data_IF_823682688775
#
_entry.id   IF_823682688775
#
_cell.length_a   1.000
_cell.length_b   1.000
_cell.length_c   1.000
_cell.angle_alpha   90.00
_cell.angle_beta   90.00
_cell.angle_gamma   90.00
#
_symmetry.space_group_name_H-M   'P 1'
#
loop_
_entity.id
_entity.type
_entity.pdbx_description
1 polymer ?
#
# COMPACT_ATOMS: atom_id res chain seq x y z
N UNK A 1 38.16 17.53 41.52
CA UNK A 1 36.96 17.05 41.29
C UNK A 1 36.22 16.19 40.90
N UNK A 2 36.01 15.03 41.47
CA UNK A 2 35.64 14.08 40.94
C UNK A 2 33.72 14.38 40.81
N UNK A 3 33.89 13.61 39.15
CA UNK A 3 32.42 13.54 39.12
C UNK A 3 32.20 12.23 38.59
N UNK A 4 31.55 11.15 39.04
CA UNK A 4 31.12 9.72 38.48
C UNK A 4 29.96 10.20 37.60
N UNK A 5 30.15 8.93 36.83
CA UNK A 5 29.05 8.12 35.52
C UNK A 5 28.96 7.33 35.91
N UNK A 6 27.91 6.91 36.44
CA UNK A 6 27.08 6.02 36.46
C UNK A 6 27.18 4.73 35.22
N UNK A 7 27.34 3.18 35.48
CA UNK A 7 27.29 2.45 34.62
C UNK A 7 26.01 1.89 34.09
N UNK A 8 25.80 1.72 32.74
CA UNK A 8 24.78 1.63 31.87
C UNK A 8 24.47 -0.17 32.71
N UNK A 9 23.51 -0.14 33.48
CA UNK A 9 23.10 -1.65 33.33
C UNK A 9 22.80 -2.25 32.45
N UNK A 10 23.97 -3.44 32.51
CA UNK A 10 23.97 -4.64 31.64
C UNK A 10 22.77 -5.79 32.36
N UNK A 11 21.77 -6.21 32.19
CA UNK A 11 21.13 -7.35 32.53
C UNK A 11 20.98 -8.28 31.52
N UNK A 12 21.85 -8.99 31.80
CA UNK A 12 22.39 -10.40 31.39
C UNK A 12 22.10 -11.02 32.49
N UNK A 13 20.63 -12.35 32.65
CA UNK A 13 20.88 -13.66 33.02
C UNK A 13 19.49 -14.24 33.13
N UNK A 14 19.29 -15.09 32.81
CA UNK A 14 17.71 -15.98 32.96
C UNK A 14 18.40 -17.01 34.08
N UNK A 15 17.47 -17.95 34.47
CA UNK A 15 16.96 -18.73 34.36
C UNK A 15 15.70 -19.77 35.20
N UNK A 16 14.79 -20.48 35.21
CA UNK A 16 14.05 -21.45 35.62
C UNK A 16 12.36 -21.73 35.81
N UNK A 17 12.00 -22.26 34.94
CA UNK A 17 11.29 -23.56 35.21
C UNK A 17 11.56 -24.85 34.19
N UNK A 18 12.35 -25.82 34.96
CA UNK A 18 12.72 -26.80 33.89
C UNK A 18 11.78 -28.00 33.59
N UNK A 19 11.91 -28.66 32.16
CA UNK A 19 11.44 -29.56 31.97
C UNK A 19 12.90 -29.92 30.61
N UNK A 20 13.83 -30.78 31.32
CA UNK A 20 15.34 -31.43 30.86
C UNK A 20 15.05 -31.46 29.55
N UNK A 21 16.45 -30.95 29.27
CA UNK A 21 16.95 -32.21 28.05
C UNK A 21 17.21 -30.63 26.50
N UNK A 22 18.53 -30.81 26.10
CA UNK A 22 18.83 -30.45 24.77
C UNK A 22 17.83 -30.00 23.48
N UNK A 23 18.58 -28.67 22.78
CA UNK A 23 18.16 -28.20 21.63
C UNK A 23 17.35 -28.60 20.75
N UNK A 24 16.18 -28.81 21.17
CA UNK A 24 14.44 -28.54 20.81
C UNK A 24 13.86 -28.48 21.47
N UNK A 25 13.36 -27.33 22.36
CA UNK A 25 12.53 -27.04 23.07
C UNK A 25 11.61 -26.74 22.55
N UNK A 26 9.81 -27.22 22.92
CA UNK A 26 8.66 -27.33 21.84
C UNK A 26 8.07 -26.00 22.50
N UNK A 27 7.59 -25.04 21.48
CA UNK A 27 7.00 -23.85 22.10
C UNK A 27 5.41 -24.48 21.68
N UNK A 28 4.65 -23.37 21.79
CA UNK A 28 3.15 -22.82 20.95
C UNK A 28 3.39 -21.49 19.96
N UNK A 29 3.07 -21.81 18.56
CA UNK A 29 3.05 -20.71 17.99
C UNK A 29 1.65 -20.39 16.90
N UNK A 30 1.26 -19.22 16.74
CA UNK A 30 0.17 -19.23 16.39
C UNK A 30 0.53 -19.24 14.55
N UNK A 31 -0.06 -20.42 14.06
CA UNK A 31 0.26 -21.00 12.63
C UNK A 31 -1.10 -19.90 11.95
N UNK A 32 -1.90 -20.03 11.74
CA UNK A 32 -3.19 -19.47 11.49
C UNK A 32 -4.31 -18.84 11.60
N UNK A 33 -4.97 -17.62 11.11
CA UNK A 33 -5.46 -16.91 11.99
C UNK A 33 -7.01 -16.94 10.82
N UNK A 34 -8.09 -17.48 10.99
CA UNK A 34 -9.56 -17.01 10.19
C UNK A 34 -10.48 -16.12 10.65
N UNK A 35 -11.05 -15.20 9.83
CA UNK A 35 -12.05 -13.96 10.20
C UNK A 35 -12.94 -14.72 9.78
N UNK A 36 -13.68 -14.62 10.29
CA UNK A 36 -15.68 -15.18 10.09
C UNK A 36 -16.50 -13.90 9.91
N UNK A 37 -15.79 -12.59 10.33
CA UNK A 37 -16.91 -11.50 10.52
C UNK A 37 -16.61 -10.42 9.77
N UNK A 38 -16.16 -9.25 10.17
CA UNK A 38 -15.80 -7.58 10.01
C UNK A 38 -14.47 -7.90 10.41
N UNK A 39 -13.55 -8.42 11.13
CA UNK A 39 -12.49 -7.93 11.57
C UNK A 39 -11.30 -8.47 10.55
N UNK A 40 -10.01 -7.70 10.16
CA UNK A 40 -8.95 -8.35 9.76
C UNK A 40 -8.17 -9.46 10.58
N UNK A 41 -7.81 -10.16 10.23
CA UNK A 41 -6.51 -11.44 10.45
C UNK A 41 -5.79 -10.71 11.73
N UNK A 42 -5.38 -9.76 11.45
CA UNK A 42 -4.33 -8.96 12.34
C UNK A 42 -5.25 -8.36 13.65
N UNK A 43 -6.53 -7.49 13.39
CA UNK A 43 -7.47 -7.40 14.33
C UNK A 43 -7.85 -8.42 15.06
N UNK A 44 -8.23 -9.25 14.46
CA UNK A 44 -8.72 -10.76 15.85
C UNK A 44 -7.63 -11.19 16.44
N UNK A 45 -6.11 -11.03 15.70
CA UNK A 45 -5.28 -11.32 16.37
C UNK A 45 -5.05 -10.54 17.93
N UNK A 46 -5.60 -9.45 17.69
CA UNK A 46 -4.80 -8.08 18.32
C UNK A 46 -5.93 -8.61 19.39
N UNK A 47 -7.66 -8.60 19.19
CA UNK A 47 -8.27 -9.34 19.87
C UNK A 47 -8.32 -10.41 21.03
N UNK A 48 -7.41 -11.12 20.51
CA UNK A 48 -7.07 -12.32 21.44
C UNK A 48 -5.94 -12.27 22.04
N UNK A 49 -5.11 -10.81 21.79
CA UNK A 49 -3.89 -10.59 22.51
C UNK A 49 -4.69 -9.85 23.68
N UNK A 50 -5.79 -9.44 23.77
CA UNK A 50 -6.24 -8.65 25.36
C UNK A 50 -6.53 -9.63 26.64
N UNK A 51 -5.07 -9.86 26.89
CA UNK A 51 -4.71 -10.82 27.97
C UNK A 51 -3.79 -9.78 28.92
N UNK A 52 -3.95 -10.26 30.24
CA UNK A 52 -3.16 -9.81 31.46
C UNK A 52 -1.43 -9.51 30.70
N UNK A 53 -0.97 -8.12 31.28
CA UNK A 53 0.18 -7.99 30.48
C UNK A 53 1.18 -8.76 31.09
N UNK A 54 1.51 -9.28 32.35
CA UNK A 54 2.33 -10.49 33.22
C UNK A 54 1.51 -11.35 32.90
N UNK A 55 0.64 -11.87 32.22
CA UNK A 55 -0.09 -13.83 31.65
C UNK A 55 1.33 -14.74 31.72
N UNK A 56 1.19 -15.81 31.99
CA UNK A 56 2.38 -16.89 31.71
C UNK A 56 2.08 -17.88 31.75
N UNK A 57 0.97 -18.04 30.50
CA UNK A 57 0.01 -18.93 30.09
C UNK A 57 0.91 -18.81 28.10
N UNK A 58 1.73 -20.46 28.08
CA UNK A 58 2.60 -20.20 26.72
C UNK A 58 1.59 -19.53 25.38
N UNK A 59 -0.17 -20.27 25.51
CA UNK A 59 -0.95 -19.52 24.47
C UNK A 59 -0.98 -17.93 24.35
N UNK A 60 -0.99 -17.62 25.39
CA UNK A 60 -0.82 -15.48 25.36
C UNK A 60 0.58 -15.39 25.03
N UNK A 61 1.85 -15.75 25.43
CA UNK A 61 3.19 -15.25 25.00
C UNK A 61 2.77 -15.48 23.30
N UNK A 62 2.56 -17.07 22.68
CA UNK A 62 2.27 -17.20 21.62
C UNK A 62 1.73 -16.24 20.97
N UNK A 63 0.48 -15.49 21.16
CA UNK A 63 -0.81 -14.87 20.53
C UNK A 63 0.44 -13.13 20.59
N UNK A 64 0.65 -12.83 22.05
CA UNK A 64 1.16 -11.93 21.58
C UNK A 64 2.55 -11.77 21.22
N UNK A 65 3.47 -12.41 21.07
CA UNK A 65 4.32 -12.41 20.13
C UNK A 65 3.96 -12.65 18.52
N UNK A 66 3.20 -13.77 18.17
CA UNK A 66 2.67 -13.74 16.72
C UNK A 66 2.09 -12.14 15.97
N UNK A 67 1.31 -11.54 17.25
CA UNK A 67 0.88 -10.02 16.95
C UNK A 67 1.99 -8.89 16.95
N UNK A 68 3.14 -9.32 17.73
CA UNK A 68 4.06 -8.24 17.73
C UNK A 68 5.16 -8.56 16.16
N UNK A 69 5.12 -10.02 16.18
CA UNK A 69 5.93 -10.19 14.84
C UNK A 69 5.50 -9.88 13.45
N UNK A 70 4.02 -9.83 13.52
CA UNK A 70 2.72 -10.03 11.94
C UNK A 70 2.35 -8.78 11.83
N UNK A 71 1.84 -7.92 12.75
CA UNK A 71 1.61 -7.10 12.84
C UNK A 71 1.92 -5.66 13.67
N UNK A 72 3.15 -5.15 13.79
CA UNK A 72 3.84 -3.96 14.78
C UNK A 72 3.23 -3.02 14.59
N UNK A 73 2.11 -2.79 13.34
CA UNK A 73 1.33 -1.45 13.48
C UNK A 73 -0.01 -1.45 14.26
N UNK A 74 0.02 -2.75 14.92
CA UNK A 74 -1.20 -2.74 15.81
C UNK A 74 -0.79 -2.69 17.33
N UNK A 75 -1.12 -1.98 18.22
CA UNK A 75 -0.81 -1.66 19.63
C UNK A 75 -2.00 -2.83 20.10
N UNK A 76 -1.16 -3.37 21.15
CA UNK A 76 -1.90 -4.99 22.15
C UNK A 76 -2.25 -3.60 22.66
N UNK A 77 -3.13 -3.93 23.42
CA UNK A 77 -4.14 -3.29 24.81
C UNK A 77 -4.34 -4.52 25.45
N UNK A 78 -3.09 -4.06 26.43
CA UNK A 78 -3.38 -5.33 27.99
C UNK A 78 -4.35 -4.90 28.57
N UNK A 79 -5.05 -5.72 29.62
CA UNK A 79 -6.62 -5.51 29.97
C UNK A 79 -5.87 -5.99 31.60
N UNK A 80 -6.51 -5.22 32.30
CA UNK A 80 -6.38 -5.53 34.10
C UNK A 80 -6.89 -6.57 34.47
N UNK A 81 -6.13 -7.04 35.16
CA UNK A 81 -6.15 -8.37 36.17
C UNK A 81 -7.72 -8.46 36.66
N UNK A 82 -8.28 -7.67 37.35
CA UNK A 82 -9.67 -7.45 37.47
C UNK A 82 -10.74 -7.51 36.34
N UNK A 83 -10.60 -7.46 35.48
CA UNK A 83 -11.12 -7.12 33.79
C UNK A 83 -11.05 -8.31 32.99
N UNK A 84 -10.21 -9.69 33.81
CA UNK A 84 -9.88 -10.53 33.09
C UNK A 84 -10.39 -11.93 33.77
N UNK A 85 -11.08 -12.99 33.39
CA UNK A 85 -11.52 -14.15 33.61
C UNK A 85 -10.62 -15.05 33.03
N UNK A 86 -9.80 -15.28 33.88
CA UNK A 86 -9.42 -16.99 33.33
C UNK A 86 -10.75 -18.49 32.35
N UNK A 87 -9.89 -19.03 31.68
CA UNK A 87 -10.67 -20.48 31.32
C UNK A 87 -10.40 -21.03 32.66
N UNK A 88 -11.83 -21.65 32.82
CA UNK A 88 -11.45 -22.87 33.91
C UNK A 88 -12.47 -24.05 33.23
N UNK A 89 -11.84 -25.59 33.99
CA UNK A 89 -11.83 -26.58 33.40
C UNK A 89 -13.71 -27.07 33.06
N UNK A 90 -14.37 -26.07 34.17
CA UNK A 90 -15.95 -25.90 33.92
C UNK A 90 -16.04 -25.28 32.67
N UNK A 91 -15.63 -23.89 32.89
CA UNK A 91 -15.66 -22.91 31.73
C UNK A 91 -14.66 -22.85 30.86
N UNK A 92 -14.59 -23.50 29.42
CA UNK A 92 -13.41 -23.44 28.40
C UNK A 92 -13.25 -22.88 27.80
N UNK A 93 -13.87 -21.16 28.07
CA UNK A 93 -13.30 -19.65 27.63
C UNK A 93 -12.81 -18.65 28.79
N UNK A 94 -12.07 -18.32 27.93
CA UNK A 94 -11.73 -17.00 29.33
C UNK A 94 -12.65 -16.01 28.58
N UNK A 95 -13.30 -14.68 29.40
CA UNK A 95 -13.53 -13.26 29.49
C UNK A 95 -12.59 -12.32 29.63
N UNK A 96 -12.38 -11.58 29.06
CA UNK A 96 -11.74 -9.57 29.47
C UNK A 96 -12.18 -8.98 28.57
N UNK A 97 -12.71 -8.03 29.62
CA UNK A 97 -13.28 -6.37 29.23
C UNK A 97 -12.43 -5.40 28.87
N UNK A 98 -12.72 -4.92 27.60
CA UNK A 98 -11.52 -4.23 27.06
C UNK A 98 -11.91 -2.92 26.75
N UNK A 99 -11.24 -1.70 26.70
CA UNK A 99 -11.73 -0.47 26.46
C UNK A 99 -11.47 0.21 25.37
N UNK A 100 -11.67 0.71 24.22
CA UNK A 100 -11.07 1.28 23.52
C UNK A 100 -10.59 0.35 22.49
N UNK A 101 -10.99 -0.72 22.30
CA UNK A 101 -10.80 -1.09 20.71
C UNK A 101 -11.25 -1.04 19.63
N UNK A 102 -9.98 -0.88 18.70
CA UNK A 102 -10.39 -0.25 17.47
C UNK A 102 -11.46 -0.98 16.35
N UNK A 103 -12.59 -1.04 16.00
CA UNK A 103 -13.49 -1.90 14.80
C UNK A 103 -13.91 -0.32 14.18
N UNK A 104 -13.14 -1.31 12.42
CA UNK A 104 -13.85 0.31 11.57
C UNK A 104 -12.95 1.69 12.04
N UNK A 105 -11.55 1.62 13.00
CA UNK A 105 -11.22 3.67 13.12
C UNK A 105 -12.42 3.78 14.09
N UNK A 106 -13.35 3.01 14.99
CA UNK A 106 -14.00 3.88 16.22
C UNK A 106 -13.60 2.83 17.61
N UNK A 107 -13.28 3.40 18.14
CA UNK A 107 -12.69 3.05 19.44
C UNK A 107 -14.48 2.35 20.46
N UNK A 108 -14.50 1.17 20.73
CA UNK A 108 -15.69 0.51 21.30
C UNK A 108 -15.39 -0.11 22.18
N UNK A 109 -15.84 -0.22 23.39
CA UNK A 109 -15.83 -1.15 24.99
C UNK A 109 -16.15 -2.50 24.43
N UNK A 110 -15.64 -3.54 24.67
CA UNK A 110 -16.15 -4.91 24.69
C UNK A 110 -15.79 -5.64 25.42
N UNK A 111 -16.46 -6.54 25.36
CA UNK A 111 -16.31 -8.06 26.34
C UNK A 111 -15.62 -8.93 25.05
N UNK A 112 -14.63 -9.52 25.17
CA UNK A 112 -14.15 -10.90 24.20
C UNK A 112 -14.38 -12.17 25.32
N UNK A 113 -14.67 -12.54 24.53
CA UNK A 113 -14.66 -14.37 24.96
C UNK A 113 -13.82 -15.24 23.75
N UNK A 114 -12.62 -15.48 24.62
CA UNK A 114 -11.63 -16.92 24.31
C UNK A 114 -11.84 -18.14 24.46
N UNK A 115 -12.23 -19.06 23.58
CA UNK A 115 -11.94 -20.84 24.15
C UNK A 115 -12.09 -21.87 23.05
N UNK A 116 -12.48 -22.72 23.06
CA UNK A 116 -12.49 -23.91 22.97
C UNK A 116 -13.66 -23.56 21.68
N UNK A 117 -13.76 -23.89 20.41
CA UNK A 117 -14.98 -23.93 19.25
C UNK A 117 -16.45 -23.88 19.88
N UNK A 118 -16.43 -25.60 20.67
CA UNK A 118 -17.83 -25.64 20.56
C UNK A 118 -18.69 -24.63 22.09
N UNK A 119 -17.27 -24.41 22.95
CA UNK A 119 -17.52 -23.51 24.01
C UNK A 119 -18.15 -22.08 23.88
N UNK A 120 -17.31 -21.51 22.75
CA UNK A 120 -17.87 -20.32 22.22
C UNK A 120 -19.02 -20.46 21.58
N UNK A 121 -19.20 -21.06 20.88
CA UNK A 121 -20.34 -21.30 19.92
C UNK A 121 -21.68 -21.99 20.52
N UNK A 122 -21.66 -22.19 22.41
CA UNK A 122 -22.76 -22.42 23.21
C UNK A 122 -23.49 -21.05 23.17
N UNK A 123 -22.57 -19.99 23.45
CA UNK A 123 -22.64 -18.75 23.99
C UNK A 123 -22.47 -17.44 23.01
N UNK A 124 -22.03 -18.11 21.97
CA UNK A 124 -22.10 -16.62 20.95
C UNK A 124 -22.94 -17.15 19.42
N UNK A 125 -23.19 -16.07 18.86
CA UNK A 125 -23.70 -16.45 17.44
C UNK A 125 -23.28 -15.97 16.34
N UNK A 126 -23.23 -16.79 15.24
CA UNK A 126 -22.66 -16.87 13.98
C UNK A 126 -23.72 -17.07 12.94
N UNK A 127 -23.10 -15.49 11.53
CA UNK A 127 -23.79 -15.51 10.72
C UNK A 127 -23.87 -17.22 10.09
N UNK A 128 -25.05 -17.20 9.18
CA UNK A 128 -25.59 -18.14 8.60
C UNK A 128 -24.93 -18.67 7.65
N UNK A 129 -24.73 -18.01 6.96
CA UNK A 129 -23.50 -17.79 5.67
C UNK A 129 -21.81 -18.76 5.57
N UNK A 130 -21.66 -18.06 7.04
CA UNK A 130 -20.30 -18.22 7.70
C UNK A 130 -19.85 -19.35 8.68
N UNK A 131 -21.05 -19.97 9.02
CA UNK A 131 -21.42 -20.91 10.00
C UNK A 131 -20.77 -22.07 9.56
N UNK A 132 -20.81 -22.68 8.29
CA UNK A 132 -20.35 -24.21 7.56
C UNK A 132 -18.96 -23.89 7.13
N UNK A 133 -18.40 -22.74 6.43
CA UNK A 133 -17.40 -22.45 6.25
C UNK A 133 -16.35 -22.79 7.32
N UNK A 134 -16.49 -21.63 8.75
CA UNK A 134 -15.93 -21.60 9.55
C UNK A 134 -15.64 -22.94 9.75
N UNK A 135 -16.32 -23.87 10.43
CA UNK A 135 -16.74 -25.13 11.00
C UNK A 135 -16.00 -26.19 10.34
N UNK A 136 -15.43 -26.23 8.77
CA UNK A 136 -14.87 -26.99 8.13
C UNK A 136 -13.60 -26.76 7.91
N UNK A 137 -13.40 -25.39 8.26
CA UNK A 137 -11.88 -24.60 8.36
C UNK A 137 -11.19 -25.26 9.27
N UNK A 138 -12.14 -24.67 10.68
CA UNK A 138 -11.54 -25.75 11.71
C UNK A 138 -11.32 -26.31 11.92
N UNK A 139 -12.40 -27.87 11.79
CA UNK A 139 -12.33 -29.45 11.68
C UNK A 139 -10.98 -29.33 10.74
N UNK A 140 -11.04 -29.14 9.59
CA UNK A 140 -9.64 -29.35 8.87
C UNK A 140 -8.87 -28.91 9.70
N UNK A 141 -7.90 -28.01 10.10
CA UNK A 141 -6.91 -27.40 10.96
C UNK A 141 -6.63 -28.34 12.29
N UNK A 142 -8.01 -29.10 12.86
CA UNK A 142 -7.75 -29.51 14.17
C UNK A 142 -7.31 -31.54 13.74
N UNK A 143 -8.27 -31.64 12.64
CA UNK A 143 -7.38 -32.99 11.98
C UNK A 143 -5.92 -33.05 11.37
N UNK A 144 -5.19 -31.86 10.77
CA UNK A 144 -4.21 -31.59 10.76
C UNK A 144 -3.09 -31.16 12.32
N UNK A 145 -3.86 -31.64 13.38
CA UNK A 145 -3.37 -31.43 15.04
C UNK A 145 -2.86 -30.04 15.26
N UNK A 146 -3.60 -29.33 14.48
CA UNK A 146 -3.61 -27.80 15.14
C UNK A 146 -4.67 -27.83 15.99
N UNK A 147 -4.12 -26.47 17.07
CA UNK A 147 -5.56 -26.30 18.25
C UNK A 147 -6.31 -25.34 17.36
N UNK A 148 -7.41 -25.46 17.92
CA UNK A 148 -8.45 -24.21 17.13
C UNK A 148 -9.06 -23.32 18.77
N UNK A 149 -8.55 -22.18 18.50
CA UNK A 149 -9.16 -21.08 19.90
C UNK A 149 -9.81 -20.33 18.69
N UNK A 150 -11.59 -20.12 19.23
CA UNK A 150 -12.55 -19.50 18.72
C UNK A 150 -12.61 -18.09 19.55
N UNK A 151 -12.67 -16.74 18.94
CA UNK A 151 -12.82 -15.78 19.53
C UNK A 151 -13.99 -14.70 19.24
N UNK A 152 -14.60 -14.41 20.02
CA UNK A 152 -15.88 -13.92 19.99
C UNK A 152 -15.92 -12.17 21.04
N UNK A 153 -16.99 -11.80 20.50
CA UNK A 153 -17.10 -10.20 21.01
C UNK A 153 -18.51 -9.87 20.98
N UNK A 154 -18.86 -9.09 22.23
CA UNK A 154 -19.84 -8.39 22.31
C UNK A 154 -19.74 -7.02 23.35
N UNK A 155 -20.49 -6.14 22.49
CA UNK A 155 -20.17 -4.70 22.70
C UNK A 155 -21.16 -4.51 24.41
N UNK A 156 -20.30 -3.48 24.93
CA UNK A 156 -20.83 -3.43 26.22
C UNK A 156 -21.74 -2.47 26.65
N UNK A 157 -22.69 -2.90 27.08
CA UNK A 157 -23.94 -1.77 27.38
C UNK A 157 -23.76 -0.84 28.02
N UNK A 158 -24.77 0.47 28.23
CA UNK A 158 -24.39 1.71 29.49
C UNK A 158 -24.66 1.02 30.52
N UNK A 159 -24.88 -0.24 31.14
CA UNK A 159 -25.36 -1.21 32.17
C UNK A 159 -24.58 -1.75 32.60
N UNK A 160 -23.00 -2.04 32.09
CA UNK A 160 -22.03 -2.20 32.01
C UNK A 160 -21.91 -4.21 31.91
N UNK A 161 -23.31 -4.08 31.39
CA UNK A 161 -23.80 -6.05 30.76
C UNK A 161 -23.42 -5.91 29.10
N UNK A 162 -22.66 -7.47 29.46
CA UNK A 162 -22.63 -7.80 28.27
C UNK A 162 -23.65 -7.94 27.04
N UNK A 163 -23.87 -7.22 25.87
CA UNK A 163 -24.93 -7.72 25.16
C UNK A 163 -24.31 -8.92 24.10
N UNK A 164 -25.41 -9.56 22.94
CA UNK A 164 -25.33 -10.87 22.40
C UNK A 164 -23.44 -10.70 21.68
N UNK A 165 -23.11 -11.54 22.35
CA UNK A 165 -22.00 -12.43 21.71
C UNK A 165 -22.06 -12.81 20.21
N UNK A 166 -20.90 -12.32 19.26
CA UNK A 166 -20.78 -12.87 17.84
C UNK A 166 -19.70 -12.90 17.98
N UNK A 167 -19.42 -14.64 17.25
CA UNK A 167 -18.27 -15.15 16.65
C UNK A 167 -17.36 -13.94 15.82
N UNK A 168 -16.11 -13.58 15.91
CA UNK A 168 -15.34 -12.94 15.31
C UNK A 168 -14.16 -13.66 14.36
N UNK A 169 -14.63 -14.60 14.41
CA UNK A 169 -13.22 -16.04 14.15
C UNK A 169 -12.71 -17.08 15.10
N UNK A 170 -11.38 -17.76 14.61
CA UNK A 170 -10.52 -18.41 15.49
C UNK A 170 -9.26 -18.03 14.80
N UNK A 171 -8.26 -18.63 16.04
CA UNK A 171 -6.70 -18.71 15.80
C UNK A 171 -6.43 -20.06 15.92
N UNK A 172 -5.62 -20.71 14.75
CA UNK A 172 -4.90 -22.16 14.92
C UNK A 172 -3.42 -22.02 15.79
N UNK A 173 -3.24 -22.70 16.77
CA UNK A 173 -2.05 -22.98 17.40
C UNK A 173 -1.54 -24.17 16.86
N UNK A 174 -0.07 -23.91 16.84
CA UNK A 174 0.30 -25.23 16.63
C UNK A 174 1.57 -25.79 17.65
N UNK A 175 2.09 -26.69 17.77
CA UNK A 175 2.96 -27.06 18.52
C UNK A 175 4.32 -27.56 18.07
N UNK A 176 5.79 -26.75 18.01
CA UNK A 176 6.53 -27.01 17.05
C UNK A 176 7.90 -26.88 18.29
N UNK A 177 8.75 -27.11 17.59
CA UNK A 177 10.16 -27.60 18.11
C UNK A 177 10.66 -25.55 17.93
N UNK A 178 11.20 -25.59 19.00
CA UNK A 178 11.71 -23.48 18.87
C UNK A 178 12.60 -23.63 17.41
N UNK A 179 13.19 -24.53 17.35
CA UNK A 179 14.24 -24.53 16.11
C UNK A 179 13.23 -23.77 14.69
N UNK A 180 11.92 -24.68 14.65
CA UNK A 180 11.58 -24.87 13.33
C UNK A 180 10.85 -24.07 13.61
N UNK A 181 10.00 -23.59 14.58
CA UNK A 181 9.33 -22.40 14.84
C UNK A 181 10.18 -20.84 14.15
N UNK A 182 11.38 -21.30 14.51
CA UNK A 182 12.56 -19.73 14.62
C UNK A 182 12.49 -19.76 12.64
N UNK A 183 12.65 -20.89 12.05
CA UNK A 183 13.08 -21.34 10.65
C UNK A 183 11.66 -21.08 9.76
N UNK A 184 10.16 -20.76 10.69
CA UNK A 184 8.75 -20.72 9.92
C UNK A 184 8.34 -19.17 9.88
N UNK A 185 8.76 -18.74 11.46
CA UNK A 185 9.21 -17.41 11.51
C UNK A 185 9.74 -16.49 10.52
N UNK A 186 10.83 -17.10 10.53
CA UNK A 186 11.71 -16.61 9.18
C UNK A 186 11.75 -16.82 7.88
N UNK A 187 10.63 -17.80 7.57
CA UNK A 187 10.57 -18.57 6.37
C UNK A 187 9.92 -19.05 6.36
N UNK A 188 8.78 -19.00 6.22
CA UNK A 188 6.61 -18.93 5.35
C UNK A 188 6.73 -18.86 4.28
N UNK A 189 7.34 -18.93 3.08
CA UNK A 189 7.86 -18.35 1.71
C UNK A 189 6.45 -17.96 1.15
N UNK A 190 5.32 -18.76 1.83
CA UNK A 190 4.17 -18.80 0.69
C UNK A 190 3.38 -17.71 1.36
N UNK A 191 3.56 -17.46 2.61
CA UNK A 191 2.55 -16.06 3.19
C UNK A 191 2.94 -15.00 2.47
N UNK A 192 1.54 -14.66 2.21
CA UNK A 192 1.63 -13.04 1.25
C UNK A 192 1.79 -11.45 2.21
N UNK A 193 2.00 -10.80 2.22
CA UNK A 193 2.33 -9.57 3.12
C UNK A 193 1.47 -8.76 2.16
N UNK A 194 0.87 -7.88 2.68
CA UNK A 194 0.89 -6.44 2.02
C UNK A 194 1.88 -5.52 2.16
N UNK A 195 1.78 -5.21 1.48
CA UNK A 195 2.93 -4.14 1.58
C UNK A 195 2.45 -2.40 0.74
N UNK A 196 2.26 -1.76 1.70
CA UNK A 196 1.91 -0.14 0.86
C UNK A 196 2.90 0.47 0.38
N UNK A 197 2.85 0.41 -1.02
CA UNK A 197 3.71 1.23 -1.63
C UNK A 197 3.45 2.22 -1.79
N UNK A 198 1.60 2.64 -2.66
CA UNK A 198 1.61 3.96 -3.06
C UNK A 198 0.71 5.27 -2.16
N UNK A 199 1.28 6.23 -1.65
CA UNK A 199 0.65 6.80 -0.92
C UNK A 199 -0.35 7.40 -1.24
N UNK A 200 -1.89 7.62 -0.61
CA UNK A 200 -3.59 8.15 -1.73
C UNK A 200 -3.12 9.21 -2.47
N UNK A 201 -2.04 10.07 -1.94
CA UNK A 201 -1.83 11.39 -2.72
C UNK A 201 -1.11 10.83 -4.07
N UNK A 202 0.21 10.38 -3.99
CA UNK A 202 0.51 9.95 -5.62
C UNK A 202 -0.24 9.70 -6.19
N UNK A 203 -1.54 8.92 -6.02
CA UNK A 203 -2.61 8.00 -6.62
C UNK A 203 -2.84 9.00 -7.25
N UNK A 204 -3.72 9.89 -6.64
CA UNK A 204 -4.65 10.97 -6.97
C UNK A 204 -3.82 11.14 -8.13
N UNK A 205 -2.90 12.09 -7.54
CA UNK A 205 -1.66 12.52 -8.54
C UNK A 205 -1.62 12.20 -9.75
N UNK A 206 -1.50 10.60 -9.73
CA UNK A 206 -1.29 10.27 -11.32
C UNK A 206 -2.54 9.62 -12.15
N UNK A 207 -3.64 9.97 -11.63
CA UNK A 207 -5.01 9.22 -12.22
C UNK A 207 -5.48 11.14 -12.96
N UNK A 208 -5.10 12.28 -12.11
CA UNK A 208 -5.35 13.77 -12.27
C UNK A 208 -4.54 13.83 -13.60
N UNK A 209 -3.06 13.61 -13.49
CA UNK A 209 -2.35 13.81 -15.07
C UNK A 209 -2.84 12.71 -16.12
N UNK A 210 -3.31 11.65 -15.89
CA UNK A 210 -3.74 10.77 -16.91
C UNK A 210 -4.76 11.85 -17.17
N UNK A 211 -6.08 12.15 -16.40
CA UNK A 211 -7.27 13.11 -16.92
C UNK A 211 -6.86 13.82 -18.05
N UNK A 212 -5.86 14.72 -17.45
CA UNK A 212 -5.72 15.64 -18.00
C UNK A 212 -4.86 15.72 -19.02
N UNK A 213 -3.52 14.93 -19.29
CA UNK A 213 -2.83 14.94 -20.19
C UNK A 213 -4.23 14.40 -21.81
N UNK A 214 -4.77 13.04 -21.21
CA UNK A 214 -5.91 12.65 -22.44
C UNK A 214 -6.64 13.61 -23.06
N UNK A 215 -7.47 14.50 -21.60
CA UNK A 215 -7.76 15.90 -22.43
C UNK A 215 -7.21 16.94 -23.28
N UNK A 216 -5.97 17.54 -22.83
CA UNK A 216 -4.99 18.10 -23.28
C UNK A 216 -4.60 17.43 -25.09
N UNK A 217 -4.42 16.05 -25.25
CA UNK A 217 -3.79 15.32 -26.26
C UNK A 217 -4.98 15.64 -27.02
N UNK A 218 -6.15 15.02 -26.79
CA UNK A 218 -7.32 15.37 -27.61
C UNK A 218 -7.82 16.45 -28.69
N UNK A 219 -7.76 17.34 -27.46
CA UNK A 219 -7.56 19.04 -28.01
C UNK A 219 -6.76 19.35 -28.83
N UNK A 220 -5.58 19.12 -28.15
CA UNK A 220 -4.41 19.71 -28.78
C UNK A 220 -4.16 19.37 -30.63
N UNK A 221 -4.79 18.05 -30.48
CA UNK A 221 -4.58 17.34 -31.68
C UNK A 221 -5.82 17.79 -33.04
N UNK A 222 -6.75 18.38 -32.08
CA UNK A 222 -7.88 18.98 -32.31
C UNK A 222 -7.45 20.06 -33.04
N UNK A 223 -6.72 21.05 -32.36
CA UNK A 223 -6.12 22.75 -32.49
C UNK A 223 -5.37 22.34 -33.92
N UNK A 224 -4.18 21.42 -33.45
CA UNK A 224 -3.16 21.23 -35.00
C UNK A 224 -3.80 20.91 -36.12
N UNK A 225 -4.35 19.94 -36.26
CA UNK A 225 -5.36 19.46 -36.97
C UNK A 225 -6.66 19.27 -37.61
N UNK A 226 -7.45 21.20 -37.33
CA UNK A 226 -8.66 21.25 -37.63
C UNK A 226 -9.79 20.67 -38.77
N UNK A 227 -9.23 19.54 -39.82
CA UNK A 227 -9.47 18.96 -40.44
C UNK A 227 -10.31 17.86 -40.34
N UNK A 228 -10.01 17.39 -38.93
CA UNK A 228 -10.56 16.71 -38.55
C UNK A 228 -11.86 16.40 -37.73
N UNK A 229 -12.25 17.45 -37.60
CA UNK A 229 -13.78 18.11 -37.26
C UNK A 229 -14.54 18.39 -38.33
N UNK A 230 -15.95 18.06 -38.21
CA UNK A 230 -16.89 18.28 -39.16
C UNK A 230 -16.98 20.13 -39.49
N UNK A 231 -16.38 19.98 -40.90
CA UNK A 231 -16.32 21.37 -41.50
C UNK A 231 -17.83 22.08 -41.41
N UNK A 232 -18.08 23.50 -40.80
CA UNK A 232 -18.77 24.24 -39.88
C UNK A 232 -19.82 23.78 -42.17
N UNK A 233 -21.09 23.59 -41.97
CA UNK A 233 -21.91 23.67 -43.02
C UNK A 233 -22.04 24.78 -43.10
N UNK A 234 -21.63 26.08 -43.89
CA UNK A 234 -22.35 27.36 -43.52
C UNK A 234 -23.54 27.50 -44.03
N UNK A 235 -24.22 27.39 -42.74
CA UNK A 235 -25.72 27.84 -43.27
C UNK A 235 -25.96 29.48 -42.71
N UNK A 236 -26.08 30.54 -43.93
CA UNK A 236 -26.27 32.10 -43.81
C UNK A 236 -27.00 31.92 -42.45
N UNK A 237 -27.88 31.08 -41.86
CA UNK A 237 -29.26 31.93 -41.48
C UNK A 237 -28.91 30.97 -39.57
N UNK A 238 -27.75 30.27 -39.59
CA UNK A 238 -27.88 29.17 -38.36
C UNK A 238 -26.46 29.99 -37.65
N UNK A 239 -26.75 29.31 -36.14
CA UNK A 239 -25.70 29.81 -35.06
C UNK A 239 -24.51 29.60 -35.87
N UNK A 240 -23.21 30.50 -35.84
CA UNK A 240 -21.70 30.37 -36.16
C UNK A 240 -21.58 29.01 -35.42
N UNK A 241 -21.36 28.14 -35.79
CA UNK A 241 -20.37 27.48 -35.21
C UNK A 241 -19.14 27.72 -34.22
N UNK A 242 -19.18 27.50 -32.82
CA UNK A 242 -17.67 27.97 -32.07
C UNK A 242 -17.15 26.83 -31.20
N UNK A 243 -17.51 25.40 -31.81
CA UNK A 243 -16.39 24.43 -31.33
C UNK A 243 -15.02 24.49 -31.27
N UNK A 244 -14.30 25.21 -32.10
CA UNK A 244 -13.19 25.28 -32.38
C UNK A 244 -12.83 26.52 -30.80
N UNK A 245 -13.53 27.08 -30.97
CA UNK A 245 -13.31 28.07 -29.68
C UNK A 245 -13.40 27.57 -28.18
N UNK A 246 -14.80 26.42 -27.75
CA UNK A 246 -14.57 25.37 -27.28
C UNK A 246 -13.63 24.32 -27.21
N UNK A 247 -12.94 23.81 -27.44
CA UNK A 247 -11.91 23.01 -27.93
C UNK A 247 -10.52 23.76 -27.47
N UNK A 248 -10.27 24.96 -28.01
CA UNK A 248 -9.04 25.99 -27.32
C UNK A 248 -9.27 26.26 -25.94
N UNK A 249 -11.15 26.56 -25.12
CA UNK A 249 -11.16 26.76 -23.98
C UNK A 249 -10.90 25.62 -23.11
N UNK A 250 -11.05 24.71 -23.74
CA UNK A 250 -11.27 23.64 -22.80
C UNK A 250 -9.65 23.45 -22.51
N UNK A 251 -8.91 23.07 -23.55
CA UNK A 251 -7.53 22.83 -23.95
C UNK A 251 -6.75 23.58 -22.98
N UNK A 252 -6.59 25.06 -22.60
CA UNK A 252 -6.15 25.93 -22.01
C UNK A 252 -6.66 25.91 -20.18
N UNK A 253 -8.18 25.45 -19.89
CA UNK A 253 -8.16 25.07 -18.60
C UNK A 253 -7.71 23.97 -18.24
N UNK A 254 -7.67 23.08 -18.72
CA UNK A 254 -6.70 21.49 -18.70
C UNK A 254 -5.52 21.95 -18.43
N UNK A 255 -4.78 22.89 -19.51
CA UNK A 255 -3.22 23.12 -19.39
C UNK A 255 -2.74 23.57 -17.98
N UNK A 256 -3.65 24.79 -17.50
CA UNK A 256 -3.65 25.88 -16.35
C UNK A 256 -3.77 24.41 -15.01
N UNK A 257 -4.72 23.48 -15.14
CA UNK A 257 -5.47 22.53 -14.01
C UNK A 257 -3.99 21.53 -14.25
N UNK A 258 -2.81 21.47 -15.26
CA UNK A 258 -1.97 20.27 -15.02
C UNK A 258 -0.64 21.27 -14.83
N UNK A 259 -0.67 22.62 -14.74
CA UNK A 259 0.26 23.54 -14.08
C UNK A 259 0.30 22.95 -12.82
N UNK A 260 -1.07 23.63 -12.18
CA UNK A 260 -1.41 23.63 -10.93
C UNK A 260 -0.92 21.86 -9.71
N UNK A 261 -1.37 21.34 -10.84
CA UNK A 261 -1.01 19.73 -10.70
C UNK A 261 0.81 19.65 -10.57
N UNK A 262 1.31 19.74 -11.58
CA UNK A 262 2.67 19.65 -11.68
C UNK A 262 3.30 20.69 -10.30
N UNK A 263 2.94 21.81 -10.17
CA UNK A 263 3.37 22.83 -8.77
C UNK A 263 3.10 22.17 -7.83
N UNK A 264 1.95 21.37 -7.37
CA UNK A 264 1.96 20.87 -6.25
C UNK A 264 2.92 19.38 -6.19
N UNK A 265 2.80 18.51 -7.18
CA UNK A 265 3.81 17.77 -7.23
C UNK A 265 5.04 18.10 -7.02
N UNK A 266 5.92 19.44 -7.32
CA UNK A 266 7.05 19.66 -7.28
C UNK A 266 7.13 20.00 -5.65
N UNK A 267 6.39 21.17 -5.66
CA UNK A 267 6.00 20.89 -3.60
C UNK A 267 6.15 19.80 -2.81
N UNK A 268 5.51 19.12 -3.46
CA UNK A 268 5.68 17.61 -2.16
C UNK A 268 6.89 16.62 -2.80
N UNK A 269 7.70 17.08 -3.68
CA UNK A 269 8.60 16.92 -4.17
C UNK A 269 10.02 16.71 -2.64
N UNK A 270 9.75 18.05 -2.62
CA UNK A 270 10.62 18.45 -1.45
C UNK A 270 9.97 18.38 -0.03
N UNK A 271 8.87 18.64 -0.17
CA UNK A 271 8.14 18.35 1.65
C UNK A 271 7.59 17.05 2.02
N UNK A 272 7.16 16.13 1.40
CA UNK A 272 6.88 15.24 1.80
C UNK A 272 8.25 14.16 2.29
N UNK A 273 7.21 13.63 3.31
CA UNK A 273 8.15 12.15 4.33
C UNK A 273 7.81 10.51 3.52
N UNK A 274 7.23 10.45 2.42
CA UNK A 274 7.45 9.15 1.49
C UNK A 274 8.37 9.09 0.87
N UNK A 275 9.70 8.02 0.92
CA UNK A 275 10.53 8.25 0.32
C UNK A 275 10.45 7.92 -1.01
N UNK A 276 9.12 7.78 -1.55
CA UNK A 276 9.05 8.09 -3.13
C UNK A 276 8.42 9.51 -3.94
N UNK A 277 7.77 9.99 -3.03
CA UNK A 277 7.24 11.54 -3.01
C UNK A 277 8.26 12.25 -3.68
N UNK A 278 9.94 11.63 -3.05
CA UNK A 278 10.86 12.70 -2.83
C UNK A 278 12.02 12.65 -4.21
N UNK A 279 12.57 13.75 -5.00
CA UNK A 279 13.11 13.99 -5.59
C UNK A 279 14.39 13.07 -5.70
N UNK A 280 14.94 13.04 -4.38
CA UNK A 280 16.05 11.93 -4.57
C UNK A 280 15.59 10.51 -5.21
N UNK A 281 14.38 10.12 -5.16
CA UNK A 281 13.81 8.86 -6.12
C UNK A 281 13.87 8.75 -7.24
N UNK A 282 14.05 9.96 -7.88
CA UNK A 282 13.90 10.22 -9.67
C UNK A 282 15.49 10.12 -10.32
N UNK A 283 16.40 10.02 -9.65
CA UNK A 283 17.69 9.61 -10.06
C UNK A 283 18.41 8.49 -9.26
N UNK A 284 18.36 7.07 -10.75
CA UNK A 284 18.49 6.00 -10.47
C UNK A 284 20.04 5.45 -10.31
N UNK A 285 21.04 6.74 -10.28
CA UNK A 285 22.46 6.75 -10.96
C UNK A 285 23.34 7.14 -9.78
N UNK A 286 22.86 6.37 -8.52
CA UNK A 286 24.40 7.07 -7.64
C UNK A 286 25.22 5.94 -7.12
N UNK A 287 24.93 4.90 -7.42
CA UNK A 287 26.11 3.90 -7.00
C UNK A 287 26.36 3.12 -8.44
N UNK A 288 27.51 2.18 -8.38
CA UNK A 288 28.37 1.52 -9.50
C UNK A 288 26.73 0.08 -9.41
N UNK A 289 26.56 -0.22 -8.57
CA UNK A 289 25.24 -1.05 -8.57
C UNK A 289 23.90 -0.81 -9.39
N UNK A 290 23.83 0.53 -9.06
CA UNK A 290 22.37 0.89 -9.91
C UNK A 290 22.54 0.80 -11.70
N UNK A 291 24.04 1.07 -11.53
CA UNK A 291 24.31 1.29 -13.28
C UNK A 291 24.30 -0.43 -13.43
N UNK A 292 25.02 -1.29 -13.03
CA UNK A 292 25.02 -3.10 -13.69
C UNK A 292 23.35 -3.35 -13.14
N UNK A 293 22.28 -2.84 -12.11
CA UNK A 293 21.02 -3.32 -11.97
C UNK A 293 20.12 -3.03 -13.61
N UNK A 294 20.60 -1.32 -14.06
CA UNK A 294 19.96 -0.95 -15.20
C UNK A 294 20.65 -2.00 -16.45
N UNK A 295 22.05 -2.18 -16.39
CA UNK A 295 22.05 -2.86 -17.88
C UNK A 295 21.43 -4.29 -17.81
N UNK A 296 21.48 -4.79 -16.31
CA UNK A 296 20.72 -6.37 -16.28
C UNK A 296 19.48 -6.30 -16.71
N UNK A 297 18.17 -4.80 -16.30
CA UNK A 297 17.18 -4.71 -16.70
C UNK A 297 17.23 -4.54 -18.38
N UNK A 298 17.86 -4.14 -18.74
CA UNK A 298 17.65 -3.39 -20.48
C UNK A 298 18.05 -5.33 -21.08
N UNK A 299 19.09 -5.37 -20.60
CA UNK A 299 19.52 -7.10 -21.23
C UNK A 299 18.07 -8.47 -20.79
N UNK A 300 17.88 -8.30 -19.79
CA UNK A 300 16.28 -8.69 -19.82
C UNK A 300 15.15 -8.69 -20.83
N UNK A 301 15.22 -6.94 -20.64
CA UNK A 301 14.02 -6.69 -21.74
C UNK A 301 14.42 -6.72 -23.13
N UNK A 302 15.68 -6.77 -23.23
CA UNK A 302 16.05 -7.00 -24.75
C UNK A 302 15.79 -9.11 -25.01
N UNK A 303 15.36 -10.05 -24.12
CA UNK A 303 15.66 -10.74 -24.34
C UNK A 303 16.48 -11.68 -23.83
N UNK A 304 18.07 -10.95 -23.35
CA UNK A 304 19.75 -12.01 -23.72
C UNK A 304 19.44 -12.52 -22.49
N UNK A 305 18.70 -11.94 -21.39
CA UNK A 305 18.74 -13.04 -19.79
C UNK A 305 17.60 -13.66 -19.67
N UNK A 306 17.49 -14.78 -19.40
CA UNK A 306 15.98 -15.34 -18.83
C UNK A 306 15.41 -15.15 -17.64
N UNK A 307 15.98 -14.41 -16.42
CA UNK A 307 15.55 -14.12 -15.04
C UNK A 307 15.40 -12.50 -15.00
N UNK A 308 15.01 -11.55 -14.83
CA UNK A 308 15.29 -10.40 -14.30
C UNK A 308 15.49 -10.24 -13.08
N UNK A 309 16.35 -8.73 -12.91
CA UNK A 309 16.45 -8.65 -11.23
C UNK A 309 15.04 -8.04 -10.36
N UNK A 310 14.48 -8.47 -9.49
CA UNK A 310 13.77 -8.11 -8.80
C UNK A 310 13.20 -6.66 -8.58
N UNK A 311 12.35 -5.42 -8.57
CA UNK A 311 12.58 -4.61 -8.12
C UNK A 311 11.13 -4.64 -7.34
N UNK A 312 11.03 -3.69 -6.16
CA UNK A 312 9.96 -3.51 -5.50
C UNK A 312 8.89 -1.96 -5.84
N UNK A 313 9.67 -1.17 -6.26
CA UNK A 313 9.29 0.35 -6.66
C UNK A 313 9.12 0.58 -8.19
N UNK A 314 10.68 0.44 -8.25
CA UNK A 314 10.89 1.02 -10.03
C UNK A 314 12.17 0.90 -9.96
N UNK A 315 12.19 0.34 -11.38
CA UNK A 315 13.36 -0.35 -11.91
C UNK A 315 14.58 0.80 -12.25
N UNK A 316 15.69 0.88 -12.08
CA UNK A 316 16.66 1.91 -12.92
C UNK A 316 15.90 3.04 -13.91
N UNK A 317 15.44 1.31 -14.96
CA UNK A 317 15.12 1.73 -16.79
C UNK A 317 14.16 3.04 -16.49
N UNK A 318 12.92 2.68 -15.86
CA UNK A 318 11.66 3.10 -15.20
C UNK A 318 12.21 4.42 -14.60
N UNK A 319 13.24 4.64 -13.62
CA UNK A 319 13.46 5.93 -13.05
C UNK A 319 14.28 6.56 -14.09
N UNK A 320 14.93 6.10 -15.45
CA UNK A 320 15.45 6.97 -16.14
C UNK A 320 14.30 7.83 -17.15
N UNK A 321 13.40 6.50 -17.75
CA UNK A 321 12.17 7.01 -18.26
C UNK A 321 11.48 7.85 -17.66
N UNK A 322 10.88 7.83 -16.29
CA UNK A 322 10.08 8.89 -15.54
C UNK A 322 11.05 10.37 -15.45
N UNK A 323 12.38 10.42 -15.83
CA UNK A 323 13.26 11.96 -15.49
C UNK A 323 12.77 12.22 -17.08
N UNK A 324 12.79 11.67 -17.88
CA UNK A 324 12.97 11.78 -19.12
C UNK A 324 11.43 12.48 -19.45
N UNK A 325 10.71 11.91 -19.19
CA UNK A 325 9.31 12.30 -19.24
C UNK A 325 8.49 13.59 -18.29
N UNK A 326 9.58 13.85 -17.36
CA UNK A 326 9.19 14.85 -16.11
C UNK A 326 9.85 15.70 -17.13
N UNK A 327 10.98 15.91 -17.87
CA UNK A 327 11.74 16.81 -18.09
C UNK A 327 11.23 17.39 -19.58
N UNK A 328 10.27 16.16 -20.84
CA UNK A 328 9.01 16.62 -22.04
C UNK A 328 8.10 17.59 -21.35
N UNK A 329 7.10 17.19 -19.61
CA UNK A 329 6.49 17.96 -19.30
C UNK A 329 6.50 19.22 -18.80
N UNK A 330 8.11 19.38 -18.61
CA UNK A 330 8.14 20.99 -18.11
C UNK A 330 8.53 21.69 -19.21
N UNK A 331 8.71 21.22 -20.47
CA UNK A 331 8.85 22.02 -22.23
C UNK A 331 7.45 22.17 -22.63
N UNK A 332 6.93 20.86 -22.39
CA UNK A 332 5.49 21.20 -22.77
C UNK A 332 4.86 22.47 -22.26
N UNK A 333 5.03 22.67 -20.91
CA UNK A 333 4.12 23.72 -19.78
C UNK A 333 4.76 24.83 -20.66
N UNK A 334 5.99 25.33 -20.86
CA UNK A 334 6.53 26.44 -21.04
C UNK A 334 6.56 27.03 -22.80
N UNK A 335 6.38 25.61 -23.45
CA UNK A 335 5.95 25.87 -24.89
C UNK A 335 4.59 26.32 -25.10
N UNK A 336 3.53 25.66 -24.18
CA UNK A 336 2.17 25.82 -24.20
C UNK A 336 2.09 27.45 -23.50
N UNK A 337 2.62 27.47 -22.76
CA UNK A 337 2.82 28.98 -22.21
C UNK A 337 3.07 29.93 -22.57
N UNK A 338 4.30 29.95 -23.76
CA UNK A 338 4.75 30.58 -24.65
C UNK A 338 3.71 31.02 -25.60
N UNK A 339 3.26 29.84 -26.48
CA UNK A 339 2.48 30.37 -27.53
C UNK A 339 1.07 31.10 -27.07
N UNK A 340 0.22 30.41 -25.31
CA UNK A 340 -0.64 31.40 -24.73
C UNK A 340 -0.63 32.92 -24.55
N UNK A 341 0.93 33.03 -24.17
CA UNK A 341 1.07 34.48 -23.72
C UNK A 341 1.34 35.82 -24.72
N UNK A 342 1.45 34.95 -26.06
CA UNK A 342 1.63 35.82 -27.51
C UNK A 342 0.16 36.85 -27.66
N UNK A 343 -1.17 36.06 -26.71
CA UNK A 343 -1.81 36.69 -26.43
C UNK A 343 -1.98 38.09 -25.90
N UNK A 344 -1.59 38.19 -24.87
CA UNK A 344 -1.65 39.28 -24.09
C UNK A 344 0.44 39.83 -23.60
N UNK A 345 0.53 40.22 -24.95
CA UNK A 345 2.46 40.29 -24.98
C UNK A 345 2.84 41.90 -24.60
N UNK A 346 1.88 42.25 -24.42
CA UNK A 346 2.10 43.97 -23.52
C UNK A 346 2.43 43.68 -22.01
N UNK A 347 1.57 42.69 -21.52
CA UNK A 347 2.08 42.55 -19.95
C UNK A 347 3.24 41.93 -19.66
N UNK A 348 4.46 42.80 -18.86
CA UNK A 348 5.99 42.22 -18.47
C UNK A 348 5.77 40.79 -18.13
N UNK A 349 4.66 39.99 -17.87
CA UNK A 349 4.79 38.77 -17.08
C UNK A 349 4.82 37.85 -18.53
N UNK A 350 3.87 37.84 -18.98
CA UNK A 350 3.42 37.47 -20.80
C UNK A 350 4.77 37.66 -21.45
N UNK A 351 4.97 38.69 -21.56
CA UNK A 351 6.28 39.40 -22.95
C UNK A 351 7.26 38.33 -22.43
N UNK A 352 7.69 37.96 -21.23
CA UNK A 352 9.16 36.68 -20.40
C UNK A 352 8.39 35.59 -21.49
N UNK A 353 7.34 34.90 -21.01
CA UNK A 353 6.89 33.72 -20.74
C UNK A 353 7.08 33.20 -22.24
N UNK A 354 6.40 34.16 -23.23
CA UNK A 354 6.22 34.45 -24.96
C UNK A 354 8.14 34.25 -25.40
N UNK A 355 8.71 35.26 -24.61
CA UNK A 355 10.04 35.60 -25.06
C UNK A 355 10.57 34.47 -26.34
N UNK A 356 11.02 32.99 -25.80
CA UNK A 356 10.99 31.65 -26.25
C UNK A 356 10.59 31.61 -28.10
N UNK A 357 9.50 32.02 -28.09
CA UNK A 357 8.95 32.29 -29.05
C UNK A 357 9.44 32.93 -30.17
N UNK A 358 9.37 33.98 -29.42
CA UNK A 358 10.27 35.00 -30.41
C UNK A 358 11.85 34.74 -31.01
N UNK A 359 12.45 34.06 -30.56
CA UNK A 359 13.73 33.14 -30.42
C UNK A 359 13.70 32.25 -31.83
N UNK A 360 12.71 31.46 -31.26
CA UNK A 360 13.20 29.85 -31.67
C UNK A 360 11.96 30.28 -33.29
N UNK A 361 11.13 31.47 -33.43
CA UNK A 361 10.03 31.20 -34.02
C UNK A 361 8.85 30.69 -33.93
N UNK A 362 7.20 31.42 -34.09
CA UNK A 362 6.56 30.71 -33.44
C UNK A 362 5.78 29.56 -34.15
N UNK A 363 6.10 29.43 -35.64
CA UNK A 363 5.52 28.07 -36.33
C UNK A 363 6.60 26.70 -35.82
N UNK A 364 7.72 27.25 -35.35
CA UNK A 364 9.27 26.15 -34.71
C UNK A 364 8.25 26.18 -32.96
N UNK A 365 7.97 27.34 -32.45
CA UNK A 365 7.12 27.00 -31.20
C UNK A 365 6.49 25.74 -31.06
N UNK A 366 5.50 25.63 -32.21
CA UNK A 366 4.09 25.06 -32.56
C UNK A 366 4.65 23.80 -32.78
N UNK A 367 5.36 23.35 -33.94
CA UNK A 367 6.05 22.20 -34.10
C UNK A 367 6.47 21.37 -32.80
N UNK A 368 7.47 22.33 -31.99
CA UNK A 368 7.96 21.50 -30.55
C UNK A 368 6.92 21.09 -29.56
N UNK A 369 6.24 22.24 -29.61
CA UNK A 369 4.45 21.20 -28.68
C UNK A 369 3.80 20.70 -28.94
N UNK A 370 3.69 20.31 -30.81
CA UNK A 370 2.97 19.34 -30.84
C UNK A 370 4.14 18.02 -30.86
N UNK A 371 5.31 18.25 -31.21
CA UNK A 371 6.08 17.08 -31.17
C UNK A 371 5.82 16.24 -29.63
N UNK A 372 5.95 17.18 -28.99
CA UNK A 372 5.76 16.48 -27.48
C UNK A 372 5.24 15.56 -27.47
N UNK A 373 3.55 16.30 -27.57
CA UNK A 373 2.66 15.64 -27.14
C UNK A 373 2.58 14.08 -28.20
N UNK A 374 3.32 13.91 -29.79
CA UNK A 374 3.23 12.68 -29.76
C UNK A 374 4.74 12.19 -28.68
N UNK A 375 5.55 12.11 -29.15
CA UNK A 375 6.55 11.85 -27.89
C UNK A 375 6.00 11.42 -26.47
N UNK A 376 4.46 11.98 -26.04
CA UNK A 376 4.16 11.86 -24.52
C UNK A 376 3.28 10.61 -25.12
N UNK A 377 2.68 10.55 -26.32
CA UNK A 377 1.68 8.78 -26.60
C UNK A 377 2.35 8.06 -26.66
N UNK A 378 3.55 7.81 -27.49
CA UNK A 378 4.98 6.82 -27.52
C UNK A 378 4.79 6.43 -26.06
N UNK A 379 5.09 7.42 -25.25
CA UNK A 379 5.44 6.98 -23.94
C UNK A 379 4.08 6.13 -23.41
N UNK A 380 3.20 6.66 -23.11
CA UNK A 380 1.58 6.05 -22.79
C UNK A 380 1.39 4.58 -23.06
N UNK A 381 1.45 4.72 -24.64
CA UNK A 381 1.27 3.36 -25.23
C UNK A 381 2.09 2.37 -24.82
N UNK A 382 3.89 2.59 -24.37
CA UNK A 382 5.10 1.68 -23.91
C UNK A 382 4.89 1.51 -22.41
N UNK A 383 4.23 2.53 -21.65
CA UNK A 383 4.07 2.50 -20.34
C UNK A 383 2.97 1.46 -19.93
N UNK A 384 1.34 1.89 -20.48
CA UNK A 384 0.67 1.11 -20.61
C UNK A 384 0.50 -0.59 -20.93
N UNK A 385 1.76 -0.73 -21.97
CA UNK A 385 1.92 -2.34 -22.34
C UNK A 385 3.07 -2.76 -20.97
N UNK A 386 4.17 -2.24 -20.69
CA UNK A 386 5.11 -2.49 -19.64
C UNK A 386 4.07 -3.02 -18.73
N UNK A 387 2.89 -2.26 -18.09
CA UNK A 387 2.21 -2.15 -16.92
C UNK A 387 1.33 -3.37 -16.90
N UNK A 388 0.71 -3.76 -17.84
CA UNK A 388 -0.12 -4.61 -18.28
C UNK A 388 0.75 -6.23 -17.92
N UNK A 389 2.25 -5.80 -19.21
CA UNK A 389 2.80 -7.20 -18.84
C UNK A 389 3.43 -7.52 -17.55
N UNK A 390 3.79 -6.29 -17.18
CA UNK A 390 4.45 -6.58 -15.67
C UNK A 390 3.64 -7.51 -14.42
N UNK A 391 1.52 -7.06 -15.06
CA UNK A 391 1.17 -7.56 -14.13
C UNK A 391 0.86 -9.38 -14.71
N UNK A 392 0.53 -9.43 -15.33
CA UNK A 392 0.33 -10.40 -16.33
C UNK A 392 1.58 -11.20 -15.91
N UNK A 393 2.59 -11.59 -16.35
CA UNK A 393 3.87 -12.23 -16.90
C UNK A 393 4.23 -12.48 -14.95
N UNK A 394 5.00 -11.12 -14.24
CA UNK A 394 5.58 -11.16 -12.90
C UNK A 394 4.85 -11.20 -11.97
N UNK A 395 3.58 -11.03 -12.31
CA UNK A 395 2.30 -11.14 -10.81
C UNK A 395 2.65 -10.01 -9.58
N UNK A 396 3.09 -9.03 -10.62
CA UNK A 396 3.62 -7.49 -9.83
C UNK A 396 2.45 -7.01 -8.64
N UNK A 397 1.39 -6.81 -9.47
CA UNK A 397 0.11 -6.24 -8.72
C UNK A 397 0.50 -4.86 -8.95
N UNK A 398 1.31 -4.23 -10.47
CA UNK A 398 1.77 -2.98 -10.54
C UNK A 398 0.43 -2.04 -10.94
N UNK A 399 -0.46 -2.58 -11.35
CA UNK A 399 -1.76 -1.58 -11.74
C UNK A 399 -2.66 -1.82 -10.51
N UNK A 400 -3.24 -2.60 -10.02
CA UNK A 400 -3.78 -2.99 -9.24
C UNK A 400 -3.49 -2.34 -7.72
N UNK A 401 -2.29 -2.10 -7.30
CA UNK A 401 -1.53 -1.31 -6.30
C UNK A 401 -1.49 0.08 -7.02
N UNK A 402 -1.52 0.66 -7.84
CA UNK A 402 -2.14 2.05 -8.65
C UNK A 402 -3.60 2.61 -8.11
N UNK A 403 -4.36 1.59 -8.11
CA UNK A 403 -5.72 1.80 -7.63
C UNK A 403 -5.73 1.69 -6.09
N UNK A 404 -5.63 0.51 -5.37
CA UNK A 404 -5.79 0.17 -4.19
C UNK A 404 -4.57 0.72 -3.06
N UNK A 405 -3.33 1.03 -3.76
CA UNK A 405 -2.40 1.60 -2.67
C UNK A 405 -1.18 0.55 -2.08
N UNK A 406 -1.64 -0.71 -2.22
CA UNK A 406 -1.03 -2.25 -2.11
C UNK A 406 -0.48 -3.08 -2.76
N UNK A 407 0.89 -3.75 -2.59
CA UNK A 407 0.92 -4.52 -3.53
C UNK A 407 1.47 -6.20 -2.67
N UNK A 408 1.16 -7.21 -3.00
CA UNK A 408 1.02 -8.80 -2.28
C UNK A 408 2.27 -9.02 -2.76
N UNK A 409 3.18 -9.47 -1.75
CA UNK A 409 4.36 -10.06 -1.80
C UNK A 409 4.31 -10.94 -0.89
N UNK A 410 5.64 -12.25 -1.54
CA UNK A 410 5.77 -13.29 -1.12
C UNK A 410 6.65 -13.00 0.47
N UNK A 411 6.40 -13.38 1.56
CA UNK A 411 7.47 -12.53 2.87
C UNK A 411 8.68 -13.68 2.88
N UNK A 412 9.31 -12.95 2.82
CA UNK A 412 10.96 -12.93 2.25
C UNK A 412 11.91 -13.01 1.24
N UNK A 413 10.76 -12.62 0.28
CA UNK A 413 11.29 -11.85 -0.69
C UNK A 413 12.09 -10.43 -0.48
N UNK A 414 13.18 -10.49 -0.86
CA UNK A 414 14.34 -9.21 -0.47
C UNK A 414 14.57 -8.61 -1.86
N UNK A 415 13.37 -7.58 -2.35
CA UNK A 415 14.00 -6.99 -3.53
C UNK A 415 15.16 -5.92 -3.25
N UNK A 416 16.00 -5.34 -4.54
CA UNK A 416 17.20 -4.67 -4.40
C UNK A 416 16.99 -3.71 -4.25
N UNK A 417 16.04 -2.61 -3.82
CA UNK A 417 15.80 -1.38 -3.77
C UNK A 417 14.73 -1.51 -2.15
N UNK A 418 14.42 -2.20 -1.68
CA UNK A 418 13.94 -2.25 0.00
C UNK A 418 14.56 -3.30 0.72
N UNK A 419 14.15 -3.15 1.89
CA UNK A 419 14.27 -4.12 3.01
C UNK A 419 13.72 -5.51 2.75
N UNK A 420 14.41 -6.82 3.09
CA UNK A 420 13.47 -7.65 3.28
C UNK A 420 12.27 -7.73 3.46
N UNK A 421 11.07 -8.60 2.71
CA UNK A 421 9.17 -8.39 3.03
C UNK A 421 9.23 -9.38 4.21
N UNK A 422 8.94 -8.91 5.53
CA UNK A 422 8.70 -10.12 6.81
C UNK A 422 9.87 -9.68 7.67
#
# INVERSE_FOLDING_TARGET
>A
MSRHTLPTTTTASRPRHRLTGGDDQLVVTVSETYSARRLTSGRLLAMAACTPADSTDPVDEAIVASLATNRPDIVRIPVAADNFHPATPERRYSLAKVTGFLIDKKPQDLMVMRGTIDAVLAHATIDREEKTPFLKTAEFLERTGLRCLAVASAEILPDGTPGEFHVEGFIALALEKLSDARKEVAGNPNAWVRVNLWSATLRVQHWANLVLIVALSITGYVIMDPGILPQPMIDPAGPTPYLMGTMRFIHFVSGFGWIVLALTRLWLAFVARDRQLRWRSLWPLKSKKDVQGLIGTIRYYLFIDAHGPVYLAHNPLQQLAYTAIYGLCIIQIFSGLAIYGLYNHYNGFWRILSAPAGWIGIPNMRLIHALIMFLIWVFIIIHIYLAVRADSVERHGGISSMINGGVWLRRGTKPLDAPKVG
#
